data_IF_797134628938
#
_entry.id   IF_797134628938
#
_cell.length_a   1.000
_cell.length_b   1.000
_cell.length_c   1.000
_cell.angle_alpha   90.00
_cell.angle_beta   90.00
_cell.angle_gamma   90.00
#
_symmetry.space_group_name_H-M   'P 1'
#
loop_
_entity.id
_entity.type
_entity.pdbx_description
1 polymer ?
#
# COMPACT_ATOMS: atom_id res chain seq x y z
N UNK A 1 -10.74 -19.30 -6.11
CA UNK A 1 -9.94 -18.97 -4.76
C UNK A 1 -8.25 -19.18 -5.22
N UNK A 2 -7.35 -18.10 -5.28
CA UNK A 2 -6.30 -17.83 -6.46
C UNK A 2 -5.12 -18.02 -5.31
N UNK A 3 -5.42 -19.32 -4.35
CA UNK A 3 -4.74 -19.85 -3.46
C UNK A 3 -3.28 -19.98 -3.77
N UNK A 4 -2.77 -20.10 -4.78
CA UNK A 4 -1.58 -20.12 -5.86
C UNK A 4 -0.86 -19.30 -5.88
N UNK A 5 -1.76 -18.20 -6.27
CA UNK A 5 -1.26 -16.51 -7.11
C UNK A 5 0.17 -16.10 -6.41
N UNK A 6 1.14 -16.29 -6.36
CA UNK A 6 2.47 -15.74 -5.42
C UNK A 6 2.86 -14.52 -6.41
N UNK A 7 2.33 -13.89 -7.72
CA UNK A 7 3.04 -12.48 -7.81
C UNK A 7 1.80 -11.77 -8.52
N UNK A 8 1.21 -10.51 -8.29
CA UNK A 8 0.28 -9.72 -8.86
C UNK A 8 0.93 -8.95 -9.35
N UNK A 9 0.79 -8.18 -10.49
CA UNK A 9 1.39 -6.85 -11.17
C UNK A 9 0.08 -6.38 -11.88
N UNK A 10 -0.39 -5.52 -10.93
CA UNK A 10 -1.64 -4.09 -11.27
C UNK A 10 -1.06 -2.74 -11.84
N UNK A 11 0.33 -2.65 -12.03
CA UNK A 11 1.06 -1.63 -11.93
C UNK A 11 0.18 -0.67 -13.34
N UNK A 12 0.18 0.28 -13.52
CA UNK A 12 -0.15 1.39 -14.22
C UNK A 12 -1.87 0.79 -14.52
N UNK A 13 -2.53 0.87 -13.65
CA UNK A 13 -4.02 0.39 -13.18
C UNK A 13 -4.56 1.50 -12.34
N UNK A 14 -5.93 2.17 -12.76
CA UNK A 14 -6.75 2.53 -11.64
C UNK A 14 -6.86 1.77 -10.56
N UNK A 15 -6.15 1.58 -9.56
CA UNK A 15 -6.47 0.35 -8.13
C UNK A 15 -7.27 1.59 -7.46
N UNK A 16 -7.00 2.55 -7.22
CA UNK A 16 -7.24 3.76 -6.04
C UNK A 16 -7.41 2.97 -5.08
N UNK A 17 -7.83 4.18 -3.86
CA UNK A 17 -7.52 4.36 -2.70
C UNK A 17 -8.64 2.96 -2.47
N UNK A 18 -9.97 2.53 -2.68
CA UNK A 18 -10.94 2.05 -2.86
C UNK A 18 -10.41 0.54 -3.16
N UNK A 19 -9.66 0.02 -4.48
CA UNK A 19 -9.12 -1.03 -5.13
C UNK A 19 -8.34 -1.57 -3.83
N UNK A 20 -7.14 -0.61 -3.54
CA UNK A 20 -6.24 -1.12 -2.74
C UNK A 20 -6.54 -1.57 -0.97
N UNK A 21 -7.80 -1.08 -1.01
CA UNK A 21 -8.02 -1.60 0.38
C UNK A 21 -9.06 -2.88 -0.04
N UNK A 22 -9.56 -3.06 -1.21
CA UNK A 22 -10.32 -4.27 -1.55
C UNK A 22 -9.27 -5.34 -1.82
N UNK A 23 -8.16 -5.06 -2.60
CA UNK A 23 -6.61 -6.15 -1.81
C UNK A 23 -5.79 -6.75 -1.23
N UNK A 24 -6.15 -5.54 -0.31
CA UNK A 24 -5.66 -5.89 1.70
C UNK A 24 -6.81 -6.52 2.28
N UNK A 25 -7.99 -6.64 2.08
CA UNK A 25 -9.10 -7.47 2.29
C UNK A 25 -9.15 -8.68 1.82
N UNK A 26 -8.60 -9.16 0.70
CA UNK A 26 -8.55 -10.02 -0.34
C UNK A 26 -7.33 -10.99 0.04
N UNK A 27 -6.18 -10.26 0.53
CA UNK A 27 -5.13 -10.74 0.84
C UNK A 27 -5.19 -11.15 2.34
N UNK A 28 -5.97 -10.83 3.34
CA UNK A 28 -6.44 -11.89 4.42
C UNK A 28 -7.19 -13.21 4.38
N UNK A 29 -7.30 -13.69 3.12
CA UNK A 29 -7.80 -14.34 2.82
C UNK A 29 -7.34 -15.84 1.30
N UNK A 30 -7.81 -14.85 0.53
CA UNK A 30 -7.79 -14.89 -0.95
C UNK A 30 -6.20 -14.94 -1.79
N UNK A 31 -5.67 -14.18 -1.32
CA UNK A 31 -4.31 -13.89 -1.82
C UNK A 31 -3.31 -13.85 -0.42
N UNK A 32 -3.52 -14.85 0.25
CA UNK A 32 -3.04 -15.01 1.55
C UNK A 32 -0.94 -15.58 1.19
N UNK A 33 -0.92 -16.38 0.11
CA UNK A 33 0.11 -16.82 -0.39
C UNK A 33 1.13 -15.70 -1.62
N UNK A 34 0.44 -14.37 -1.71
CA UNK A 34 1.19 -13.60 -2.69
C UNK A 34 2.33 -13.32 -1.85
N UNK A 35 3.51 -13.37 -2.72
CA UNK A 35 4.77 -12.86 -2.22
C UNK A 35 4.67 -11.72 -2.73
N UNK A 36 4.57 -11.30 -4.26
CA UNK A 36 5.23 -9.76 -5.18
C UNK A 36 4.04 -9.09 -5.29
N UNK A 37 3.40 -7.87 -4.99
CA UNK A 37 2.94 -7.29 -5.33
C UNK A 37 3.25 -5.64 -6.14
N UNK A 38 2.64 -5.61 -7.05
CA UNK A 38 3.20 -4.20 -7.84
C UNK A 38 1.94 -3.66 -8.56
N UNK A 39 1.86 -2.14 -7.84
CA UNK A 39 1.39 -1.44 -7.60
C UNK A 39 1.60 -0.05 -8.72
N UNK A 40 2.73 0.16 -9.25
CA UNK A 40 3.28 1.40 -9.52
C UNK A 40 2.33 1.86 -10.23
N UNK A 41 2.33 3.51 -10.54
CA UNK A 41 1.87 4.26 -10.76
C UNK A 41 0.39 3.96 -10.86
N UNK A 42 -0.34 3.53 -9.71
CA UNK A 42 -1.98 2.99 -9.22
C UNK A 42 -2.86 4.03 -8.91
N UNK A 43 -2.24 5.47 -8.35
CA UNK A 43 -3.06 6.52 -8.02
C UNK A 43 -4.02 6.01 -6.38
N UNK A 44 -2.98 5.35 -5.60
CA UNK A 44 -3.55 4.03 -4.74
C UNK A 44 -4.12 5.00 -3.13
N UNK A 45 -3.29 6.40 -3.65
CA UNK A 45 -3.97 7.68 -2.93
C UNK A 45 -4.15 8.75 -3.11
N UNK A 46 -4.80 9.89 -2.92
CA UNK A 46 -4.72 11.09 -3.31
C UNK A 46 -3.50 12.35 -2.39
N UNK A 47 -2.54 13.26 -2.68
CA UNK A 47 -2.14 13.59 -2.00
C UNK A 47 -2.86 15.19 -1.91
N UNK A 48 -3.11 15.35 -0.19
CA UNK A 48 -3.44 16.38 0.14
C UNK A 48 -5.24 16.09 0.47
N UNK A 49 -5.25 14.87 0.78
CA UNK A 49 -6.94 14.44 1.35
C UNK A 49 -7.08 14.65 2.68
N UNK A 50 -8.32 15.59 3.03
CA UNK A 50 -8.54 15.85 4.71
C UNK A 50 -8.92 14.41 5.30
N UNK A 51 -8.61 13.98 6.85
CA UNK A 51 -9.18 13.28 7.22
C UNK A 51 -10.15 12.15 7.07
N UNK A 52 -11.32 13.26 7.14
CA UNK A 52 -12.89 12.68 6.93
C UNK A 52 -13.38 12.74 5.05
N UNK A 53 -12.51 12.53 4.43
CA UNK A 53 -12.43 11.69 2.89
C UNK A 53 -12.36 10.40 2.58
N UNK A 54 -13.28 9.97 1.85
CA UNK A 54 -13.37 9.47 2.10
C UNK A 54 -12.10 7.82 1.56
N UNK A 55 -11.09 8.08 0.59
CA UNK A 55 -10.09 7.73 0.08
C UNK A 55 -9.45 7.55 1.21
N UNK A 56 -9.17 8.98 2.44
CA UNK A 56 -8.35 8.60 3.61
C UNK A 56 -9.15 7.18 4.17
N UNK A 57 -10.08 7.36 4.37
CA UNK A 57 -10.91 6.15 5.29
C UNK A 57 -10.31 5.00 3.73
N UNK A 58 -10.35 4.85 2.97
CA UNK A 58 -10.09 3.41 2.18
C UNK A 58 -8.73 3.18 2.38
N UNK A 59 -7.58 3.96 2.34
CA UNK A 59 -6.30 4.00 2.68
C UNK A 59 -5.73 3.17 3.96
N UNK A 60 -6.26 4.33 5.03
CA UNK A 60 -6.54 4.05 6.42
C UNK A 60 -7.03 2.60 6.73
N UNK A 61 -8.12 2.13 6.38
CA UNK A 61 -8.61 0.84 6.16
C UNK A 61 -7.96 -0.43 6.00
N UNK A 62 -7.09 -0.56 4.56
CA UNK A 62 -6.31 -1.03 4.07
C UNK A 62 -4.94 -1.54 5.23
N UNK A 63 -4.65 -0.16 5.57
CA UNK A 63 -3.19 -0.04 6.57
C UNK A 63 -3.43 -1.50 8.29
N UNK A 64 -5.30 -1.06 8.07
CA UNK A 64 -5.65 -1.94 9.35
C UNK A 64 -5.47 -3.25 8.97
N UNK A 65 -6.03 -3.33 7.49
CA UNK A 65 -5.86 -4.81 7.23
C UNK A 65 -4.47 -5.40 7.56
N UNK A 66 -3.32 -4.52 6.84
CA UNK A 66 -1.62 -4.92 6.66
C UNK A 66 -1.73 -5.52 8.23
N UNK A 67 -2.07 -4.29 9.22
CA UNK A 67 -1.59 -4.68 10.68
C UNK A 67 -2.45 -5.35 11.12
N UNK A 68 -3.49 -6.31 10.45
CA UNK A 68 -3.52 -7.98 11.17
C UNK A 68 -3.11 -8.77 10.11
N UNK A 69 -2.27 -8.77 9.42
CA UNK A 69 -1.95 -9.68 8.35
C UNK A 69 -1.76 -9.57 6.65
N UNK A 70 -2.62 -9.03 6.42
CA UNK A 70 -2.77 -8.77 4.95
C UNK A 70 -1.46 -8.63 4.57
N UNK A 71 -0.77 -9.66 3.29
CA UNK A 71 -0.01 -9.61 2.79
C UNK A 71 1.36 -10.07 3.40
N UNK A 72 1.06 -10.56 4.84
CA UNK A 72 2.29 -11.13 5.75
C UNK A 72 3.34 -12.31 4.57
N UNK A 73 2.67 -12.29 3.41
CA UNK A 73 3.95 -13.49 3.01
C UNK A 73 4.79 -12.74 1.68
N UNK A 74 4.43 -11.23 1.35
CA UNK A 74 4.96 -10.33 0.98
C UNK A 74 6.43 -10.12 1.15
N UNK A 75 7.18 -10.54 -0.24
CA UNK A 75 8.92 -10.35 0.16
C UNK A 75 9.32 -9.35 -0.78
N UNK A 76 8.11 -8.74 -1.38
CA UNK A 76 8.39 -7.07 -2.53
C UNK A 76 7.10 -6.88 -2.71
N UNK A 77 6.93 -5.23 -2.45
CA UNK A 77 5.99 -4.43 -2.51
C UNK A 77 6.70 -3.47 -3.22
N UNK A 78 5.81 -2.62 -4.70
CA UNK A 78 6.01 -1.80 -5.11
C UNK A 78 4.94 -1.24 -5.38
N UNK A 79 5.01 -0.16 -4.48
CA UNK A 79 4.10 1.60 -4.44
C UNK A 79 4.49 2.88 -5.02
N UNK A 80 5.93 3.07 -5.93
CA UNK A 80 6.09 3.97 -6.81
C UNK A 80 4.99 4.94 -7.48
N UNK A 81 5.11 6.10 -7.38
CA UNK A 81 4.48 6.79 -8.12
C UNK A 81 2.77 6.64 -7.78
N UNK A 82 2.45 6.77 -7.01
CA UNK A 82 0.76 6.05 -6.70
C UNK A 82 0.46 7.31 -5.68
N UNK A 83 0.77 8.67 -5.97
CA UNK A 83 0.29 9.73 -5.24
C UNK A 83 0.22 9.94 -3.64
N UNK A 84 0.98 9.21 -2.62
CA UNK A 84 1.25 9.06 -1.04
C UNK A 84 2.06 10.54 -1.29
N UNK A 85 1.24 10.77 0.07
CA UNK A 85 2.02 11.81 0.80
C UNK A 85 2.71 11.21 2.04
N UNK A 86 3.84 12.06 2.69
CA UNK A 86 4.30 11.77 3.89
C UNK A 86 3.66 11.20 5.20
N UNK A 87 2.11 11.49 5.38
CA UNK A 87 1.61 10.83 6.16
C UNK A 87 1.33 9.49 5.91
N UNK A 88 1.17 9.41 4.95
CA UNK A 88 0.47 7.55 3.91
C UNK A 88 2.03 7.01 3.85
N UNK A 89 3.13 7.38 4.07
CA UNK A 89 4.44 6.90 4.43
C UNK A 89 4.57 6.57 5.93
N UNK A 90 4.35 7.32 6.49
CA UNK A 90 4.53 7.21 8.10
C UNK A 90 3.58 6.04 8.21
N UNK A 91 1.94 5.44 8.08
CA UNK A 91 1.36 4.62 8.29
C UNK A 91 1.50 3.57 8.04
N UNK A 92 2.37 3.00 6.64
CA UNK A 92 2.92 1.71 6.34
C UNK A 92 4.05 1.80 7.23
N UNK A 93 4.82 3.08 7.58
CA UNK A 93 5.66 2.55 8.49
C UNK A 93 5.83 1.99 9.73
N UNK A 94 4.84 2.67 10.34
CA UNK A 94 4.05 2.33 11.56
C UNK A 94 3.17 0.93 11.82
N UNK A 95 3.42 0.49 10.62
CA UNK A 95 2.10 -0.77 10.28
C UNK A 95 4.03 -1.93 10.45
N UNK A 96 4.81 -1.88 9.51
CA UNK A 96 6.06 -2.01 9.48
C UNK A 96 6.68 -2.55 11.03
N UNK A 97 6.47 -1.35 11.72
CA UNK A 97 7.23 -1.07 13.07
C UNK A 97 6.30 -1.93 14.10
N UNK A 98 4.90 -2.12 13.91
CA UNK A 98 3.92 -3.18 14.58
C UNK A 98 4.33 -4.70 14.36
N UNK A 99 4.75 -5.02 13.38
CA UNK A 99 5.53 -6.13 13.04
C UNK A 99 4.35 -6.79 11.65
N UNK A 100 3.83 -5.65 10.70
CA UNK A 100 3.43 -6.28 9.67
C UNK A 100 4.30 -6.13 8.39
N UNK A 101 4.20 -7.09 7.74
CA UNK A 101 5.02 -7.40 6.20
C UNK A 101 6.15 -7.76 6.62
N UNK A 102 6.34 -8.73 7.65
CA UNK A 102 7.69 -9.05 8.64
C UNK A 102 8.59 -10.08 7.89
N UNK A 103 7.99 -10.42 6.23
CA UNK A 103 9.13 -10.98 5.44
C UNK A 103 9.80 -10.15 4.25
N UNK A 104 9.04 -8.84 4.02
CA UNK A 104 9.39 -7.91 3.23
C UNK A 104 11.05 -7.54 2.94
N UNK A 105 11.68 -7.65 1.57
CA UNK A 105 13.01 -7.47 1.77
C UNK A 105 13.06 -6.51 0.43
N UNK A 106 12.25 -6.31 0.03
CA UNK A 106 12.19 -5.05 -1.41
C UNK A 106 10.70 -3.94 -1.05
N UNK A 107 11.16 -2.63 -0.70
CA UNK A 107 10.15 -2.03 -0.54
C UNK A 107 10.13 -0.91 -1.72
N UNK A 108 9.84 -0.64 -2.45
CA UNK A 108 9.79 0.68 -3.68
C UNK A 108 8.82 1.20 -3.13
N UNK A 109 8.98 2.77 -2.73
CA UNK A 109 8.03 3.74 -2.66
C UNK A 109 8.64 5.21 -2.68
N UNK A 110 8.51 5.45 -3.50
CA UNK A 110 8.47 6.92 -3.94
C UNK A 110 8.00 7.50 -4.50
N UNK A 111 7.35 9.02 -3.46
CA UNK A 111 6.13 10.11 -3.87
C UNK A 111 6.35 10.78 -4.38
N UNK A 112 5.30 11.01 -5.65
CA UNK A 112 5.05 11.77 -6.17
C UNK A 112 4.49 13.34 -6.23
N UNK A 113 4.40 13.66 -4.69
CA UNK A 113 3.95 14.58 -4.18
C UNK A 113 4.88 15.38 -3.23
N UNK A 114 6.05 14.53 -3.10
CA UNK A 114 7.21 15.68 -1.90
C UNK A 114 7.49 16.96 -3.43
N UNK A 115 6.68 18.19 -2.97
CA UNK A 115 7.18 19.36 -3.30
C UNK A 115 8.64 19.65 -2.67
N UNK A 116 9.57 19.77 -3.90
CA UNK A 116 11.45 19.94 -3.55
C UNK A 116 11.49 21.41 -2.65
N UNK A 117 10.12 21.93 -2.52
CA UNK A 117 10.02 23.70 -1.66
C UNK A 117 9.74 23.43 -0.18
N UNK A 118 9.95 22.13 0.04
CA UNK A 118 9.31 21.42 1.74
C UNK A 118 10.68 20.78 2.55
N UNK A 119 12.27 21.15 2.00
CA UNK A 119 12.75 20.40 2.48
C UNK A 119 13.71 21.40 3.51
N UNK A 120 13.52 21.32 4.67
CA UNK A 120 13.29 22.17 5.92
C UNK A 120 13.66 21.00 6.59
N UNK A 121 15.16 20.55 7.28
CA UNK A 121 15.77 19.82 7.97
C UNK A 121 15.09 19.47 9.67
#
# INVERSE_FOLDING_TARGET
AFAQLTGLNLSYNKVCAIGFRELAEAAEHNLAQLKILRLDSCDIYESHIEPDDTDFHNFFNAIQAIKRGAFAQLTSLNIDSCDIDLTVVRMLVDAIEEGALTKLTKLHVSSTGVDNSSQIW
#
